data_IF_909660009416
#
_entry.id   IF_909660009416
#
_cell.length_a   1.000
_cell.length_b   1.000
_cell.length_c   1.000
_cell.angle_alpha   90.00
_cell.angle_beta   90.00
_cell.angle_gamma   90.00
#
_symmetry.space_group_name_H-M   'P 1'
#
loop_
_entity.id
_entity.type
_entity.pdbx_description
1 polymer ?
#
# COMPACT_ATOMS: atom_id res chain seq x y z
N UNK A 1 -1.54 38.02 -13.57
CA UNK A 1 -2.64 37.33 -13.95
C UNK A 1 -2.08 35.71 -13.63
N UNK A 2 -1.66 35.56 -12.30
CA UNK A 2 -1.05 34.38 -12.08
C UNK A 2 -1.66 33.59 -12.65
N UNK A 3 -1.31 32.31 -13.86
CA UNK A 3 -2.09 31.23 -13.83
C UNK A 3 -1.94 29.70 -12.94
N UNK A 4 -3.31 29.80 -13.00
CA UNK A 4 -3.94 28.73 -11.83
C UNK A 4 -3.18 27.47 -12.59
N UNK A 5 -2.10 27.14 -11.14
CA UNK A 5 -1.27 25.93 -11.16
C UNK A 5 -2.34 24.42 -11.31
N UNK A 6 -3.23 23.65 -12.36
CA UNK A 6 -3.94 23.66 -11.87
C UNK A 6 -2.61 21.62 -11.76
N UNK A 7 -3.04 21.73 -9.91
CA UNK A 7 -2.44 21.20 -9.42
C UNK A 7 -3.06 19.72 -9.21
N UNK A 8 -2.61 18.87 -10.12
CA UNK A 8 -3.43 17.24 -10.29
C UNK A 8 -3.55 16.42 -8.77
N UNK A 9 -4.74 16.86 -7.96
CA UNK A 9 -5.01 16.00 -7.03
C UNK A 9 -5.33 14.29 -6.71
N UNK A 10 -4.49 13.79 -7.82
CA UNK A 10 -4.59 12.23 -7.74
C UNK A 10 -3.73 11.92 -7.29
N UNK A 11 -3.90 12.05 -5.98
CA UNK A 11 -2.98 10.79 -5.41
C UNK A 11 -3.05 8.92 -5.73
N UNK A 12 -1.85 8.46 -5.70
CA UNK A 12 -1.87 7.38 -6.07
C UNK A 12 -2.79 6.26 -5.40
N UNK A 13 -3.74 5.41 -6.03
CA UNK A 13 -4.82 4.68 -5.69
C UNK A 13 -4.02 3.51 -5.06
N UNK A 14 -2.95 2.95 -5.56
CA UNK A 14 -2.73 1.78 -5.00
C UNK A 14 -1.34 1.47 -6.11
N UNK A 15 -0.54 0.25 -6.46
CA UNK A 15 0.29 0.16 -7.24
C UNK A 15 0.19 -0.16 -8.98
N UNK A 16 -1.02 -0.30 -9.07
CA UNK A 16 -1.49 -0.05 -10.77
C UNK A 16 -1.41 1.39 -11.16
N UNK A 17 -1.22 2.44 -10.29
CA UNK A 17 -1.54 3.53 -10.68
C UNK A 17 -0.65 3.93 -11.96
N UNK A 18 -0.79 4.83 -12.78
CA UNK A 18 0.20 5.19 -13.71
C UNK A 18 0.59 6.57 -13.14
N UNK A 19 2.16 6.51 -13.54
CA UNK A 19 3.17 5.83 -14.30
C UNK A 19 3.41 4.34 -13.31
N UNK A 20 3.41 3.55 -13.56
CA UNK A 20 4.05 2.29 -12.49
C UNK A 20 5.38 2.79 -11.74
N UNK A 21 5.77 2.38 -10.50
CA UNK A 21 6.65 2.51 -9.84
C UNK A 21 7.92 1.62 -10.25
N UNK A 22 9.20 2.27 -11.03
CA UNK A 22 10.02 1.16 -11.59
C UNK A 22 10.61 -0.23 -11.11
N UNK A 23 10.88 -0.18 -9.86
CA UNK A 23 11.09 -1.28 -8.54
C UNK A 23 9.70 -2.28 -8.83
N UNK A 24 8.50 -1.87 -9.07
CA UNK A 24 7.83 -2.96 -9.09
C UNK A 24 7.53 -3.62 -10.90
N UNK A 25 8.03 -3.08 -11.77
CA UNK A 25 8.26 -3.33 -13.28
C UNK A 25 9.43 -4.80 -13.00
N UNK A 26 10.31 -3.84 -12.01
CA UNK A 26 11.61 -5.07 -12.31
C UNK A 26 11.72 -6.16 -11.27
N UNK A 27 10.53 -6.09 -10.22
CA UNK A 27 10.43 -7.03 -9.19
C UNK A 27 9.18 -8.39 -9.87
N UNK A 28 8.15 -7.90 -10.92
CA UNK A 28 7.29 -8.81 -12.19
C UNK A 28 8.32 -9.59 -12.72
N UNK A 29 9.34 -8.63 -13.39
CA UNK A 29 10.04 -9.49 -14.50
C UNK A 29 10.77 -10.11 -13.28
N UNK A 30 11.79 -9.91 -12.64
CA UNK A 30 12.40 -11.19 -11.58
C UNK A 30 11.15 -12.06 -11.61
N UNK A 31 10.01 -12.21 -10.67
CA UNK A 31 8.96 -13.60 -10.46
C UNK A 31 8.70 -14.01 -11.75
N UNK A 32 8.66 -13.80 -12.72
CA UNK A 32 8.43 -13.99 -14.30
C UNK A 32 9.73 -15.21 -14.27
N UNK A 33 11.10 -14.52 -14.51
CA UNK A 33 12.03 -14.83 -14.91
C UNK A 33 12.47 -16.65 -13.77
N UNK A 34 12.56 -16.15 -12.53
CA UNK A 34 11.66 -17.51 -11.31
C UNK A 34 11.15 -18.39 -11.54
N UNK A 35 9.84 -17.88 -12.38
CA UNK A 35 8.87 -19.31 -12.55
C UNK A 35 9.54 -20.09 -13.83
N UNK A 36 9.85 -19.62 -14.78
CA UNK A 36 10.23 -19.77 -16.02
C UNK A 36 11.34 -20.58 -15.45
N UNK A 37 12.55 -20.18 -15.05
CA UNK A 37 13.76 -20.61 -14.51
C UNK A 37 13.15 -21.81 -13.94
N UNK A 38 12.32 -22.29 -13.26
CA UNK A 38 11.88 -23.30 -12.08
C UNK A 38 11.19 -24.46 -12.90
N UNK A 39 10.26 -23.91 -13.82
CA UNK A 39 9.77 -24.51 -14.22
C UNK A 39 10.52 -25.80 -15.48
N UNK A 40 11.43 -24.92 -16.71
CA UNK A 40 12.24 -25.28 -17.49
C UNK A 40 13.46 -26.03 -17.26
N UNK A 41 13.90 -26.10 -15.79
CA UNK A 41 15.33 -26.53 -15.48
C UNK A 41 14.76 -27.00 -14.11
N UNK A 42 14.44 -27.16 -12.92
CA UNK A 42 14.34 -27.60 -12.07
C UNK A 42 13.25 -28.82 -12.14
N UNK A 43 12.13 -28.75 -12.62
CA UNK A 43 11.08 -29.60 -12.79
C UNK A 43 11.24 -30.42 -13.37
N UNK A 44 11.93 -30.63 -14.87
CA UNK A 44 12.00 -31.80 -15.50
C UNK A 44 13.33 -32.45 -14.86
N UNK A 45 14.15 -31.98 -14.05
CA UNK A 45 15.17 -32.36 -13.25
C UNK A 45 15.19 -33.07 -12.01
N UNK A 46 14.27 -33.01 -11.24
CA UNK A 46 13.66 -32.87 -9.86
C UNK A 46 12.84 -34.83 -10.38
N UNK A 47 13.98 -36.06 -10.53
CA UNK A 47 13.10 -37.37 -10.65
C UNK A 47 12.11 -37.77 -9.52
N UNK A 48 12.00 -38.81 -9.97
CA UNK A 48 10.00 -38.90 -9.41
C UNK A 48 9.83 -39.48 -8.20
N UNK A 49 10.83 -39.45 -7.17
CA UNK A 49 10.93 -39.62 -5.55
C UNK A 49 10.93 -38.45 -5.15
N UNK A 50 11.20 -36.87 -5.72
CA UNK A 50 11.00 -35.99 -4.91
C UNK A 50 10.00 -34.74 -5.30
N UNK A 51 8.78 -35.72 -5.73
CA UNK A 51 7.59 -35.18 -6.43
C UNK A 51 6.75 -34.30 -5.40
N UNK A 52 6.83 -34.72 -4.56
CA UNK A 52 6.38 -33.82 -3.05
C UNK A 52 6.72 -32.51 -2.37
N UNK A 53 8.40 -32.60 -2.56
CA UNK A 53 8.50 -30.93 -2.72
C UNK A 53 8.80 -30.10 -3.98
N UNK A 54 8.33 -30.68 -4.73
CA UNK A 54 8.04 -30.24 -6.45
C UNK A 54 6.21 -29.49 -6.00
N UNK A 55 5.87 -29.85 -5.30
CA UNK A 55 4.30 -29.93 -5.00
C UNK A 55 4.02 -28.70 -4.18
N UNK A 56 5.00 -28.90 -2.94
CA UNK A 56 5.08 -27.64 -1.77
C UNK A 56 5.89 -26.61 -2.33
N UNK A 57 6.87 -26.50 -3.18
CA UNK A 57 7.27 -25.85 -4.07
C UNK A 57 6.23 -24.48 -4.87
N UNK A 58 6.15 -25.60 -5.52
CA UNK A 58 4.71 -24.69 -6.46
C UNK A 58 3.78 -23.66 -5.81
N UNK A 59 3.17 -24.67 -4.65
CA UNK A 59 2.12 -24.19 -4.06
C UNK A 59 2.90 -22.71 -2.92
N UNK A 60 3.66 -22.87 -2.43
CA UNK A 60 5.02 -21.64 -2.32
C UNK A 60 4.83 -20.47 -3.00
N UNK A 61 5.07 -20.40 -4.27
CA UNK A 61 5.33 -19.47 -5.09
C UNK A 61 4.21 -19.28 -5.40
N UNK A 62 3.43 -20.14 -6.01
CA UNK A 62 1.46 -19.16 -5.72
C UNK A 62 1.16 -18.89 -4.86
N UNK A 63 1.07 -18.91 -3.78
CA UNK A 63 1.11 -18.12 -2.32
C UNK A 63 1.86 -16.59 -2.81
N UNK A 64 3.18 -16.46 -3.20
CA UNK A 64 4.20 -15.66 -2.96
C UNK A 64 3.49 -14.52 -4.18
N UNK A 65 3.11 -15.46 -5.51
CA UNK A 65 2.85 -14.17 -6.84
C UNK A 65 1.14 -13.76 -5.90
N UNK A 66 0.07 -14.07 -5.29
CA UNK A 66 -0.79 -13.90 -4.56
C UNK A 66 -1.17 -12.57 -3.72
N UNK A 67 0.55 -13.23 -2.61
CA UNK A 67 1.01 -11.57 -1.70
C UNK A 67 0.90 -10.62 -2.39
N UNK A 68 2.07 -10.57 -3.51
CA UNK A 68 2.35 -9.47 -4.37
C UNK A 68 0.86 -9.04 -5.21
N UNK A 69 0.27 -9.65 -5.39
CA UNK A 69 -0.99 -9.15 -6.29
C UNK A 69 -1.79 -8.12 -5.27
N UNK A 70 -2.16 -9.16 -4.20
CA UNK A 70 -2.31 -8.13 -3.28
C UNK A 70 -1.87 -6.87 -2.39
N UNK A 71 -0.73 -7.05 -2.46
CA UNK A 71 -0.07 -5.59 -1.71
C UNK A 71 0.15 -4.73 -2.80
N UNK A 72 0.23 -5.11 -3.91
CA UNK A 72 0.07 -4.24 -5.21
C UNK A 72 -1.60 -3.49 -5.38
N UNK A 73 -2.49 -4.11 -5.02
CA UNK A 73 -4.06 -4.00 -5.02
C UNK A 73 -4.32 -3.04 -3.81
N UNK A 74 -3.77 -3.62 -2.78
CA UNK A 74 -4.12 -2.44 -1.24
C UNK A 74 -3.94 -1.26 -1.57
N UNK A 75 -4.83 -0.47 -1.27
CA UNK A 75 -4.45 1.37 -1.05
C UNK A 75 -3.78 2.08 0.10
N UNK A 76 -2.87 2.24 0.41
CA UNK A 76 -1.94 2.74 1.11
C UNK A 76 -2.56 3.90 2.28
N UNK A 77 -3.61 4.82 1.61
CA UNK A 77 -4.29 5.69 1.96
C UNK A 77 -4.94 4.70 3.49
N UNK A 78 -4.89 6.63 4.50
CA UNK A 78 -5.50 5.81 5.99
C UNK A 78 -7.04 5.99 5.04
N UNK A 79 -7.71 5.77 5.98
CA UNK A 79 -9.39 4.69 6.29
C UNK A 79 -10.40 6.70 6.16
N UNK A 80 -9.63 7.61 7.13
CA UNK A 80 -10.04 8.85 7.04
C UNK A 80 -9.67 9.32 6.36
N UNK A 81 -8.77 9.19 5.22
CA UNK A 81 -8.32 9.69 4.00
C UNK A 81 -9.52 8.99 2.88
N UNK A 82 -9.87 8.16 2.92
CA UNK A 82 -10.49 7.38 1.51
C UNK A 82 -11.65 7.89 2.32
N UNK A 83 -12.34 7.99 3.17
CA UNK A 83 -13.99 8.17 3.64
C UNK A 83 -14.10 9.41 3.46
N UNK A 84 -13.16 10.71 3.67
CA UNK A 84 -12.81 12.09 2.69
C UNK A 84 -13.21 11.99 1.32
N UNK A 85 -12.41 10.67 0.50
CA UNK A 85 -12.34 10.59 -0.78
C UNK A 85 -14.14 10.32 -1.70
N UNK A 86 -14.46 9.05 -0.41
CA UNK A 86 -15.68 8.56 -1.10
C UNK A 86 -16.79 9.61 -0.88
N UNK A 87 -16.33 10.65 -0.01
CA UNK A 87 -17.96 11.74 0.43
C UNK A 87 -18.01 12.98 -0.62
N UNK A 88 -16.53 12.64 -1.79
CA UNK A 88 -16.06 14.08 -2.32
C UNK A 88 -15.84 15.26 -2.11
N UNK A 89 -15.55 14.81 -0.66
CA UNK A 89 -15.06 16.11 0.06
C UNK A 89 -13.42 16.56 -0.01
N UNK A 90 -12.85 15.87 -0.95
CA UNK A 90 -10.99 15.55 -0.92
C UNK A 90 -10.90 16.73 -1.99
N UNK A 91 -10.49 17.79 -1.29
CA UNK A 91 -9.21 18.46 -1.96
C UNK A 91 -8.04 18.96 -1.56
N UNK A 92 -7.25 18.38 -2.07
CA UNK A 92 -5.68 18.49 -1.55
C UNK A 92 -5.51 19.91 -1.87
N UNK A 93 -5.23 20.84 -0.96
CA UNK A 93 -4.57 21.80 -0.63
C UNK A 93 -2.97 21.61 -1.23
N UNK A 94 -2.28 22.42 -1.81
CA UNK A 94 -0.98 22.66 -1.66
C UNK A 94 -0.30 22.46 -0.19
N UNK A 95 0.93 21.98 0.21
CA UNK A 95 1.68 21.76 1.31
C UNK A 95 2.56 23.09 1.32
N UNK A 96 2.06 23.96 2.15
CA UNK A 96 3.08 25.24 2.35
C UNK A 96 4.08 25.34 3.54
N UNK A 97 5.41 24.68 3.45
CA UNK A 97 6.31 24.59 4.95
C UNK A 97 6.13 26.09 5.35
N UNK A 98 5.76 27.83 5.31
CA UNK A 98 5.75 28.59 5.94
C UNK A 98 4.57 28.57 7.04
N UNK A 99 3.60 27.28 6.58
CA UNK A 99 2.46 27.43 7.58
C UNK A 99 2.59 26.24 8.42
N UNK A 100 3.07 25.22 7.69
CA UNK A 100 3.43 24.45 8.80
C UNK A 100 4.83 23.95 8.67
N UNK A 101 5.71 23.54 9.19
CA UNK A 101 6.57 22.93 10.33
C UNK A 101 6.72 21.36 9.26
N UNK A 102 6.05 20.54 9.97
CA UNK A 102 5.40 19.21 9.69
C UNK A 102 4.02 19.19 9.05
N UNK A 103 4.48 18.03 8.16
CA UNK A 103 3.30 16.69 7.37
C UNK A 103 2.30 16.90 8.11
N UNK A 104 2.99 16.38 9.52
CA UNK A 104 1.96 15.68 10.49
C UNK A 104 2.13 16.49 11.92
N UNK A 105 1.29 17.26 12.47
CA UNK A 105 1.56 18.25 13.64
C UNK A 105 -0.10 17.89 14.79
N UNK A 106 0.18 17.25 15.50
CA UNK A 106 -1.12 17.79 16.43
C UNK A 106 -1.89 16.05 15.62
N UNK A 107 -1.47 15.47 15.31
CA UNK A 107 -2.13 14.16 15.16
C UNK A 107 -2.91 14.27 13.77
N UNK A 108 -2.49 15.46 13.06
CA UNK A 108 -3.45 15.80 11.58
C UNK A 108 -2.57 15.71 10.75
N UNK A 109 -3.21 15.42 9.78
CA UNK A 109 -2.06 15.44 8.28
C UNK A 109 -2.61 16.44 7.93
N UNK A 110 -1.66 17.35 7.64
CA UNK A 110 -1.72 19.04 7.09
C UNK A 110 -2.04 18.79 5.71
N UNK A 111 -1.69 17.45 4.88
CA UNK A 111 -1.75 17.50 3.36
C UNK A 111 -3.55 16.94 3.06
N UNK A 112 -3.66 16.19 3.51
CA UNK A 112 -4.93 15.43 3.50
C UNK A 112 -5.92 16.00 4.62
N UNK A 113 -5.60 17.14 5.50
CA UNK A 113 -7.00 17.53 6.04
C UNK A 113 -7.49 16.40 7.31
N UNK A 114 -6.89 14.96 7.47
CA UNK A 114 -7.71 14.50 8.42
C UNK A 114 -6.84 14.06 9.42
N UNK A 115 -7.41 14.01 10.69
CA UNK A 115 -6.84 13.37 11.58
C UNK A 115 -6.41 11.61 11.79
N UNK A 116 -4.90 11.43 11.87
CA UNK A 116 -4.61 10.17 11.64
C UNK A 116 -5.08 8.96 12.91
N UNK A 117 -5.29 7.97 12.34
CA UNK A 117 -5.66 7.16 12.77
C UNK A 117 -4.28 6.12 13.61
N UNK A 118 -4.33 6.29 15.27
CA UNK A 118 -3.55 5.92 15.95
C UNK A 118 -2.68 4.95 16.06
N UNK A 119 -2.73 3.72 14.77
CA UNK A 119 -1.36 2.69 14.41
C UNK A 119 -0.43 3.45 13.83
N UNK A 120 -0.30 4.62 13.58
CA UNK A 120 1.07 5.43 13.51
C UNK A 120 1.27 6.83 14.34
N UNK A 121 2.05 6.27 15.39
CA UNK A 121 2.62 7.16 15.79
C UNK A 121 2.40 8.65 16.81
N UNK A 122 1.10 8.45 17.02
CA UNK A 122 0.42 9.69 17.61
C UNK A 122 0.87 9.82 19.32
N UNK A 123 1.73 10.10 19.74
CA UNK A 123 2.17 10.29 21.00
C UNK A 123 1.04 11.49 21.52
N UNK A 124 0.57 12.00 21.46
CA UNK A 124 -0.13 12.55 22.37
C UNK A 124 -1.13 11.77 23.87
N UNK A 125 -0.29 12.17 24.99
CA UNK A 125 -0.09 11.25 26.30
C UNK A 125 -1.48 11.00 26.63
N UNK A 126 -2.54 10.80 25.95
CA UNK A 126 -4.30 11.04 26.60
C UNK A 126 -4.89 9.52 25.72
N UNK A 127 -4.36 8.54 26.52
CA UNK A 127 -4.71 6.98 25.89
C UNK A 127 -6.25 6.73 26.04
N UNK A 128 -6.96 7.42 25.80
CA UNK A 128 -8.34 7.05 25.92
C UNK A 128 -9.74 6.87 24.67
N UNK A 129 -9.11 7.15 23.26
CA UNK A 129 -10.06 6.47 21.98
C UNK A 129 -9.68 5.71 21.36
N UNK A 130 -8.67 5.03 22.04
CA UNK A 130 -8.26 3.63 20.81
C UNK A 130 -8.72 2.21 21.18
N UNK A 131 -9.06 2.35 22.35
CA UNK A 131 -9.53 0.80 23.02
C UNK A 131 -10.96 1.02 22.65
N UNK A 132 -11.53 1.79 22.05
CA UNK A 132 -13.32 2.41 21.93
C UNK A 132 -13.34 1.03 20.65
N UNK A 133 -12.68 1.38 19.05
CA UNK A 133 -12.68 0.67 18.13
C UNK A 133 -12.29 -0.54 17.97
N UNK A 134 -11.12 -1.56 18.92
CA UNK A 134 -11.28 -2.75 18.78
C UNK A 134 -12.45 -3.46 19.70
N UNK A 135 -13.11 -2.83 20.44
CA UNK A 135 -14.28 -3.71 20.59
C UNK A 135 -15.57 -3.58 19.61
N UNK A 136 -15.47 -2.89 18.93
CA UNK A 136 -16.73 -2.62 17.83
C UNK A 136 -16.67 -3.44 16.71
N UNK A 137 -15.71 -3.73 16.29
CA UNK A 137 -15.05 -4.66 14.90
C UNK A 137 -14.74 -5.94 15.29
N UNK A 138 -15.03 -6.39 16.80
CA UNK A 138 -14.40 -7.68 16.71
C UNK A 138 -15.97 -8.43 17.71
N UNK A 139 -16.95 -7.66 17.10
CA UNK A 139 -18.51 -8.77 17.16
C UNK A 139 -19.29 -8.46 16.00
#
# INVERSE_FOLDING_TARGET
MEGVKNYRSTSRVNGWSWPPHPLQIILWITIIYFIVFYYCTCLPALVSNLQTLNYILTLIMLIHIIFHLMASSINPADENVLIKFNLGSYVVAPFDRKIHNHVIENCRCNICGVDVLVVVFCCNGNISNYLLKNFVSLG
#
